data_IF_296829308752
#
_entry.id   IF_296829308752
#
_cell.length_a   1.000
_cell.length_b   1.000
_cell.length_c   1.000
_cell.angle_alpha   90.00
_cell.angle_beta   90.00
_cell.angle_gamma   90.00
#
_symmetry.space_group_name_H-M   'P 1'
#
loop_
_entity.id
_entity.type
_entity.pdbx_description
1 polymer ?
#
# COMPACT_ATOMS: atom_id res chain seq x y z
N UNK A 1 -28.47 46.18 -21.60
CA UNK A 1 -27.83 44.71 -21.52
C UNK A 1 -28.89 43.70 -20.72
N UNK A 2 -29.03 43.19 -21.38
CA UNK A 2 -30.21 42.08 -21.08
C UNK A 2 -29.41 41.01 -19.77
N UNK A 3 -29.95 40.52 -19.03
CA UNK A 3 -29.27 39.61 -17.83
C UNK A 3 -28.99 38.16 -18.15
N UNK A 4 -29.40 38.12 -19.20
CA UNK A 4 -28.86 36.97 -20.27
C UNK A 4 -27.27 36.99 -20.77
N UNK A 5 -26.81 38.51 -21.06
CA UNK A 5 -25.35 39.04 -21.54
C UNK A 5 -24.46 38.86 -20.37
N UNK A 6 -25.13 39.20 -19.21
CA UNK A 6 -24.39 39.11 -17.75
C UNK A 6 -23.92 37.95 -17.30
N UNK A 7 -24.96 37.43 -17.37
CA UNK A 7 -24.50 35.90 -16.44
C UNK A 7 -23.51 34.79 -17.48
N UNK A 8 -23.56 35.04 -18.78
CA UNK A 8 -22.67 34.57 -20.12
C UNK A 8 -21.47 35.25 -19.47
N UNK A 9 -21.08 36.10 -19.47
CA UNK A 9 -19.89 37.11 -19.20
C UNK A 9 -19.64 36.49 -17.88
N UNK A 10 -20.20 36.50 -16.36
CA UNK A 10 -19.69 36.05 -15.52
C UNK A 10 -18.98 34.77 -15.48
N UNK A 11 -19.94 33.73 -16.65
CA UNK A 11 -19.78 32.46 -16.31
C UNK A 11 -18.30 32.08 -17.35
N UNK A 12 -18.02 33.16 -18.38
CA UNK A 12 -16.75 32.90 -19.06
C UNK A 12 -15.51 33.81 -18.22
N UNK A 13 -15.71 34.64 -17.15
CA UNK A 13 -14.80 34.73 -16.20
C UNK A 13 -14.24 33.26 -15.46
N UNK A 14 -15.55 32.60 -14.59
CA UNK A 14 -15.32 31.43 -13.73
C UNK A 14 -14.76 29.84 -14.82
N UNK A 15 -15.00 30.28 -15.85
CA UNK A 15 -14.43 28.94 -16.82
C UNK A 15 -12.82 29.49 -17.04
N UNK A 16 -12.89 30.60 -17.14
CA UNK A 16 -11.34 31.41 -17.64
C UNK A 16 -10.79 30.83 -16.62
N UNK A 17 -10.84 31.25 -15.44
CA UNK A 17 -9.89 31.16 -13.83
C UNK A 17 -10.28 29.79 -13.52
N UNK A 18 -11.48 28.98 -13.98
CA UNK A 18 -10.90 27.36 -13.58
C UNK A 18 -9.83 26.97 -14.65
N UNK A 19 -9.88 26.88 -15.99
CA UNK A 19 -9.09 26.21 -16.94
C UNK A 19 -7.72 26.99 -17.00
N UNK A 20 -7.37 28.43 -16.34
CA UNK A 20 -6.21 28.85 -15.71
C UNK A 20 -5.53 28.14 -14.84
N UNK A 21 -6.22 27.66 -13.54
CA UNK A 21 -5.54 27.01 -12.70
C UNK A 21 -5.69 25.81 -12.79
N UNK A 22 -5.90 24.90 -13.90
CA UNK A 22 -5.64 23.77 -13.97
C UNK A 22 -4.72 23.52 -15.15
N UNK A 23 -4.44 24.37 -15.88
CA UNK A 23 -2.89 24.78 -16.75
C UNK A 23 -1.87 24.81 -15.97
N UNK A 24 -2.22 25.96 -14.83
CA UNK A 24 -0.91 26.13 -13.51
C UNK A 24 -0.57 24.73 -12.85
N UNK A 25 -1.83 24.18 -12.48
CA UNK A 25 -1.17 22.75 -11.85
C UNK A 25 -0.70 21.23 -12.97
N UNK A 26 -1.04 21.60 -14.39
CA UNK A 26 -0.46 21.00 -15.49
C UNK A 26 0.78 20.82 -15.73
N UNK A 27 1.46 22.75 -15.44
CA UNK A 27 2.66 23.00 -15.72
C UNK A 27 3.40 22.62 -14.48
N UNK A 28 2.69 22.28 -13.12
CA UNK A 28 3.33 21.89 -11.93
C UNK A 28 4.04 20.39 -11.92
N UNK A 29 2.66 19.55 -12.40
CA UNK A 29 3.07 18.38 -12.69
C UNK A 29 3.75 17.98 -13.63
N UNK A 30 4.27 18.40 -15.03
CA UNK A 30 5.02 18.27 -15.98
C UNK A 30 6.56 19.16 -15.80
N UNK A 31 6.29 19.88 -14.47
CA UNK A 31 8.02 20.18 -13.87
C UNK A 31 8.26 19.15 -12.95
N UNK A 32 7.12 19.17 -12.49
CA UNK A 32 7.76 17.35 -10.94
C UNK A 32 7.85 16.52 -11.44
N UNK A 33 7.19 16.09 -13.04
CA UNK A 33 7.84 14.88 -13.74
C UNK A 33 9.09 14.69 -14.26
N UNK A 34 9.36 16.00 -14.67
CA UNK A 34 11.54 16.14 -15.43
C UNK A 34 12.25 16.22 -14.08
N UNK A 35 11.58 16.60 -12.87
CA UNK A 35 12.65 16.67 -11.90
C UNK A 35 12.71 15.04 -11.29
N UNK A 36 11.55 14.14 -11.36
CA UNK A 36 11.34 13.17 -11.44
C UNK A 36 12.39 12.12 -12.01
N UNK A 37 12.05 12.32 -13.46
CA UNK A 37 13.42 12.24 -14.17
C UNK A 37 14.76 11.93 -13.95
N UNK A 38 14.90 13.61 -13.53
CA UNK A 38 16.23 14.00 -13.29
C UNK A 38 16.94 12.83 -12.49
N UNK A 39 16.54 13.14 -11.32
CA UNK A 39 16.45 12.32 -9.87
C UNK A 39 16.79 11.12 -10.36
N UNK A 40 16.20 10.25 -10.88
CA UNK A 40 15.63 8.36 -11.45
C UNK A 40 17.30 8.72 -12.06
N UNK A 41 17.70 9.61 -12.80
CA UNK A 41 18.82 9.49 -13.77
C UNK A 41 20.37 9.19 -13.24
N UNK A 42 19.48 10.53 -12.21
CA UNK A 42 21.08 10.73 -10.99
C UNK A 42 21.39 9.27 -10.38
N UNK A 43 19.97 8.87 -9.66
CA UNK A 43 20.24 7.24 -8.98
C UNK A 43 21.08 6.26 -9.70
N UNK A 44 20.31 6.41 -11.07
CA UNK A 44 21.04 4.93 -11.82
C UNK A 44 22.90 5.49 -11.96
N UNK A 45 23.33 6.42 -11.85
CA UNK A 45 24.52 6.62 -12.31
C UNK A 45 25.18 6.63 -10.90
N UNK A 46 24.84 7.02 -10.09
CA UNK A 46 25.52 6.47 -8.70
C UNK A 46 25.72 4.67 -8.42
N UNK A 47 24.29 3.88 -8.91
CA UNK A 47 24.27 2.64 -8.98
C UNK A 47 25.09 2.36 -9.93
N UNK A 48 25.30 2.64 -10.75
CA UNK A 48 26.43 2.44 -11.70
C UNK A 48 28.12 2.32 -11.16
N UNK A 49 28.17 4.12 -10.64
CA UNK A 49 29.29 4.16 -9.71
C UNK A 49 29.55 3.07 -8.64
N UNK A 50 28.31 2.46 -8.13
CA UNK A 50 28.93 1.75 -6.76
C UNK A 50 28.93 0.36 -7.30
N UNK A 51 28.42 -0.10 -8.77
CA UNK A 51 29.01 -1.77 -8.65
C UNK A 51 30.68 -1.80 -10.07
N UNK A 52 30.48 -0.08 -10.43
CA UNK A 52 31.99 -0.61 -11.07
C UNK A 52 33.37 -0.40 -9.55
N UNK A 53 32.82 0.44 -8.38
CA UNK A 53 33.67 0.39 -7.39
C UNK A 53 33.33 -1.03 -6.43
N UNK A 54 32.58 -2.01 -6.22
CA UNK A 54 32.69 -3.03 -5.81
C UNK A 54 33.25 -3.93 -6.69
N UNK A 55 33.18 -3.92 -8.48
CA UNK A 55 34.19 -4.76 -8.97
C UNK A 55 35.31 -4.41 -8.50
N UNK A 56 35.90 -3.44 -8.26
CA UNK A 56 37.58 -2.82 -7.68
C UNK A 56 37.75 -3.23 -6.61
N UNK A 57 36.66 -3.23 -5.80
CA UNK A 57 37.14 -3.31 -4.31
C UNK A 57 37.24 -4.97 -4.09
N UNK A 58 36.74 -5.63 -5.11
CA UNK A 58 36.60 -7.20 -5.28
C UNK A 58 38.49 -8.03 -5.36
N UNK A 59 38.98 -6.69 -6.37
CA UNK A 59 39.97 -7.08 -7.06
C UNK A 59 41.21 -6.69 -6.10
N UNK A 60 41.18 -5.12 -4.55
CA UNK A 60 42.24 -5.41 -4.05
C UNK A 60 41.86 -5.97 -2.39
N UNK A 61 40.72 -6.90 -2.35
CA UNK A 61 40.88 -7.82 -0.69
C UNK A 61 41.98 -8.38 -0.88
N UNK A 62 42.85 -8.91 -1.12
CA UNK A 62 43.88 -9.37 -0.74
C UNK A 62 44.64 -9.35 0.63
N UNK A 63 44.63 -7.84 1.46
CA UNK A 63 45.07 -7.37 2.15
C UNK A 63 44.31 -6.39 3.19
N UNK A 64 44.09 -6.77 4.53
CA UNK A 64 43.55 -6.32 5.50
C UNK A 64 43.72 -4.65 5.77
N UNK A 65 42.54 -4.03 5.77
CA UNK A 65 42.48 -2.89 6.06
C UNK A 65 41.17 -2.28 5.76
N UNK A 66 39.88 -2.83 6.76
CA UNK A 66 38.61 -2.84 6.17
C UNK A 66 37.58 -2.00 7.00
N UNK A 67 38.27 -1.14 8.16
CA UNK A 67 37.16 -0.60 9.11
C UNK A 67 36.87 0.67 9.13
N UNK A 68 37.74 1.95 8.17
CA UNK A 68 37.65 3.17 8.58
C UNK A 68 36.72 3.82 7.25
N UNK A 69 36.53 2.58 6.36
CA UNK A 69 35.96 3.88 5.36
C UNK A 69 33.87 3.64 5.10
N UNK A 70 33.43 2.30 5.91
CA UNK A 70 32.50 2.05 5.88
C UNK A 70 31.60 2.91 6.54
N UNK A 71 32.02 3.89 7.74
CA UNK A 71 31.22 4.84 8.84
C UNK A 71 31.01 6.35 7.80
N UNK A 72 31.52 6.37 7.11
CA UNK A 72 31.17 8.01 6.01
C UNK A 72 30.20 7.14 4.79
N UNK A 73 29.90 6.01 4.73
CA UNK A 73 29.55 5.63 3.67
C UNK A 73 27.46 5.39 4.10
N UNK A 74 27.30 5.68 5.24
CA UNK A 74 26.08 4.88 6.24
C UNK A 74 24.75 6.41 6.38
N UNK A 75 26.21 7.35 6.58
CA UNK A 75 25.37 8.91 6.45
C UNK A 75 24.95 9.72 5.26
N UNK A 76 25.68 9.42 4.05
CA UNK A 76 25.23 10.02 2.66
C UNK A 76 24.05 9.07 2.25
N UNK A 77 24.02 7.92 2.32
CA UNK A 77 22.71 6.90 2.03
C UNK A 77 21.72 7.03 2.33
N UNK A 78 21.17 7.25 3.66
CA UNK A 78 19.74 7.85 4.59
C UNK A 78 19.26 9.03 3.95
N UNK A 79 19.77 10.04 3.30
CA UNK A 79 19.23 11.36 3.19
C UNK A 79 19.13 11.37 1.84
N UNK A 80 18.67 10.41 1.03
CA UNK A 80 17.76 11.20 -0.50
C UNK A 80 17.15 10.12 -1.19
N UNK A 81 16.64 9.37 -0.25
CA UNK A 81 15.36 8.11 -0.80
C UNK A 81 14.10 8.22 -0.14
N UNK A 82 13.13 8.84 -0.98
CA UNK A 82 12.04 8.79 -0.73
C UNK A 82 11.46 7.14 -0.73
N UNK A 83 11.05 6.55 0.65
CA UNK A 83 10.36 5.34 1.17
C UNK A 83 9.75 4.96 0.23
N UNK A 84 9.65 3.75 -0.26
CA UNK A 84 8.26 3.04 -1.16
C UNK A 84 7.02 3.18 -0.84
N UNK A 85 6.87 3.82 0.30
CA UNK A 85 5.64 4.39 1.14
C UNK A 85 4.87 5.42 0.84
N UNK A 86 6.20 6.46 0.77
CA UNK A 86 6.12 8.25 0.60
C UNK A 86 5.48 7.85 -1.05
N UNK A 87 6.59 7.31 -2.00
CA UNK A 87 6.16 7.13 -3.64
C UNK A 87 4.68 6.48 -3.66
N UNK A 88 4.54 5.87 -2.56
CA UNK A 88 3.00 5.32 -3.09
C UNK A 88 2.11 6.39 -2.60
N UNK A 89 2.32 7.11 -1.65
CA UNK A 89 1.50 8.27 -1.10
C UNK A 89 1.37 9.62 -1.95
N UNK A 90 2.42 9.44 -2.69
CA UNK A 90 2.53 10.78 -3.53
C UNK A 90 1.58 10.13 -4.78
N UNK A 91 1.71 8.91 -5.36
CA UNK A 91 0.55 8.65 -6.81
C UNK A 91 -0.55 8.50 -6.10
N UNK A 92 -1.16 8.03 -4.75
CA UNK A 92 -2.76 7.93 -4.47
C UNK A 92 -3.27 9.15 -4.81
N UNK A 93 -2.49 10.21 -3.84
CA UNK A 93 -3.08 11.62 -4.28
C UNK A 93 -2.81 12.32 -5.63
N UNK A 94 -2.40 12.29 -6.63
CA UNK A 94 -2.43 12.55 -7.68
C UNK A 94 -3.38 11.69 -8.07
N UNK A 95 -4.09 9.96 -8.54
CA UNK A 95 -4.85 9.62 -8.31
C UNK A 95 -6.22 10.20 -8.19
N UNK A 96 -6.10 10.52 -6.80
CA UNK A 96 -7.75 11.35 -5.97
C UNK A 96 -7.73 12.74 -7.06
N UNK A 97 -6.56 13.33 -6.95
CA UNK A 97 -6.53 14.27 -8.00
C UNK A 97 -7.29 14.78 -9.19
N UNK A 98 -6.80 13.48 -10.02
CA UNK A 98 -7.34 13.17 -11.26
C UNK A 98 -8.83 12.63 -11.05
N UNK A 99 -9.23 11.88 -10.15
CA UNK A 99 -10.64 11.62 -10.04
C UNK A 99 -11.33 12.43 -9.74
N UNK A 100 -11.15 13.75 -8.76
CA UNK A 100 -12.13 14.44 -8.45
C UNK A 100 -12.12 15.72 -9.40
N UNK A 101 -10.98 15.87 -10.39
CA UNK A 101 -11.11 16.29 -11.61
C UNK A 101 -11.90 16.41 -12.64
N UNK A 102 -12.36 14.62 -13.10
CA UNK A 102 -12.84 13.81 -13.55
C UNK A 102 -14.61 14.12 -12.74
N UNK A 103 -14.88 13.99 -11.52
CA UNK A 103 -16.07 14.33 -11.31
C UNK A 103 -16.35 15.74 -11.25
N UNK A 104 -15.95 16.53 -11.14
CA UNK A 104 -16.39 18.24 -11.45
C UNK A 104 -16.67 18.67 -12.62
N UNK A 105 -16.13 17.74 -13.74
CA UNK A 105 -16.05 18.04 -15.04
C UNK A 105 -17.00 16.90 -15.88
N UNK A 106 -17.51 15.73 -15.39
CA UNK A 106 -18.69 15.08 -15.40
C UNK A 106 -20.00 15.98 -14.71
N UNK A 107 -20.06 16.15 -13.90
CA UNK A 107 -21.12 17.22 -13.09
C UNK A 107 -21.06 18.44 -14.27
N UNK A 108 -20.11 19.34 -14.41
CA UNK A 108 -20.11 20.71 -15.13
C UNK A 108 -20.62 19.90 -16.87
N UNK A 109 -20.76 19.03 -17.38
CA UNK A 109 -21.29 18.81 -18.37
C UNK A 109 -22.77 18.21 -18.22
N UNK A 110 -22.78 17.20 -17.21
CA UNK A 110 -24.62 17.36 -16.66
C UNK A 110 -25.46 18.76 -16.84
N UNK A 111 -24.76 19.78 -15.79
CA UNK A 111 -25.27 20.79 -15.82
C UNK A 111 -25.07 21.84 -16.73
N UNK A 112 -24.60 21.69 -18.00
CA UNK A 112 -24.60 22.40 -19.71
C UNK A 112 -25.69 21.64 -20.33
N UNK A 113 -25.70 20.55 -19.82
CA UNK A 113 -26.65 19.53 -20.67
C UNK A 113 -28.08 20.26 -20.47
N UNK A 114 -28.52 21.58 -19.52
CA UNK A 114 -29.56 22.22 -19.68
C UNK A 114 -30.12 23.64 -20.17
N UNK A 115 -28.20 23.95 -20.72
CA UNK A 115 -28.46 25.39 -21.85
C UNK A 115 -28.40 24.81 -23.23
N UNK A 116 -29.27 24.15 -24.15
CA UNK A 116 -28.96 25.07 -25.57
C UNK A 116 -28.33 24.00 -26.42
N UNK A 117 -29.09 23.85 -27.14
CA UNK A 117 -28.74 22.54 -27.99
C UNK A 117 -27.66 22.59 -29.21
N UNK A 118 -27.15 23.76 -29.32
CA UNK A 118 -25.97 24.07 -30.41
C UNK A 118 -24.67 24.01 -30.51
N UNK A 119 -23.77 23.98 -29.58
CA UNK A 119 -22.70 23.88 -29.08
C UNK A 119 -22.22 22.62 -28.93
N UNK A 120 -23.10 21.41 -28.07
CA UNK A 120 -23.07 20.55 -27.83
C UNK A 120 -21.88 19.01 -28.45
N UNK A 121 -22.08 19.68 -29.99
CA UNK A 121 -21.53 18.15 -30.92
C UNK A 121 -19.65 18.43 -30.25
N UNK A 122 -19.34 19.19 -30.43
CA UNK A 122 -18.26 19.63 -30.15
C UNK A 122 -17.00 19.52 -29.03
N UNK A 123 -18.24 19.93 -27.97
CA UNK A 123 -17.76 19.72 -26.42
C UNK A 123 -17.58 18.02 -26.04
N UNK A 124 -18.99 17.48 -26.99
CA UNK A 124 -18.28 16.07 -26.75
C UNK A 124 -17.55 14.81 -27.48
N UNK A 125 -17.12 15.71 -28.97
CA UNK A 125 -15.80 15.27 -29.39
C UNK A 125 -14.91 15.79 -28.64
N UNK A 126 -14.72 16.62 -27.86
CA UNK A 126 -13.53 17.06 -27.01
C UNK A 126 -13.39 16.64 -26.18
N UNK A 127 -14.15 15.90 -24.81
CA UNK A 127 -14.58 15.03 -24.43
C UNK A 127 -14.27 13.64 -24.35
N UNK A 128 -14.62 13.50 -25.18
CA UNK A 128 -14.84 11.97 -26.04
C UNK A 128 -13.08 11.39 -26.15
N UNK A 129 -12.53 12.39 -26.78
CA UNK A 129 -10.62 12.39 -27.24
C UNK A 129 -9.86 12.63 -26.06
N UNK A 130 -10.32 13.02 -25.02
CA UNK A 130 -9.93 13.48 -23.40
C UNK A 130 -9.89 12.39 -23.02
N UNK A 131 -11.16 11.38 -22.82
CA UNK A 131 -11.34 10.38 -22.37
C UNK A 131 -10.51 9.11 -23.05
N UNK A 132 -9.98 9.03 -24.29
CA UNK A 132 -9.53 8.13 -25.06
C UNK A 132 -7.65 8.49 -24.78
N UNK A 133 -7.16 9.87 -24.35
CA UNK A 133 -6.38 10.11 -24.07
C UNK A 133 -5.47 9.57 -22.48
N UNK A 134 -6.81 10.07 -21.60
CA UNK A 134 -6.65 9.62 -20.58
C UNK A 134 -6.19 8.09 -20.40
N UNK A 135 -7.12 7.08 -20.56
CA UNK A 135 -7.06 5.64 -21.05
C UNK A 135 -5.86 5.04 -21.80
N UNK A 136 -5.46 5.68 -23.04
CA UNK A 136 -3.95 5.68 -23.39
C UNK A 136 -2.99 6.02 -22.50
N UNK A 137 -2.71 7.70 -21.70
CA UNK A 137 -1.97 7.33 -20.98
C UNK A 137 -1.37 6.77 -19.58
N UNK A 138 -2.88 6.09 -19.41
CA UNK A 138 -2.92 5.03 -18.20
C UNK A 138 -2.43 3.31 -18.69
N UNK A 139 -2.64 3.20 -20.03
CA UNK A 139 -2.13 2.45 -20.42
C UNK A 139 -0.58 2.17 -20.57
N UNK A 140 -0.29 3.25 -21.45
CA UNK A 140 1.29 3.65 -21.51
C UNK A 140 2.38 4.03 -20.15
N UNK A 141 1.78 3.81 -19.10
CA UNK A 141 2.56 4.16 -17.45
C UNK A 141 2.02 3.06 -16.98
N UNK A 142 0.98 1.92 -17.62
CA UNK A 142 1.48 0.51 -16.92
C UNK A 142 2.10 -0.05 -17.68
N UNK A 143 2.31 0.05 -19.33
CA UNK A 143 3.21 -0.56 -19.91
C UNK A 143 4.84 -0.06 -19.09
N UNK A 144 4.49 0.78 -19.31
CA UNK A 144 6.12 1.71 -19.45
C UNK A 144 7.16 1.28 -17.52
N UNK A 145 5.98 1.46 -16.54
CA UNK A 145 6.20 0.49 -15.21
C UNK A 145 6.34 -0.43 -15.37
N UNK A 146 6.81 -1.39 -16.02
CA UNK A 146 6.85 -2.96 -16.01
C UNK A 146 7.24 -3.67 -15.26
N UNK A 147 6.95 -3.24 -13.72
CA UNK A 147 6.96 -3.84 -12.16
C UNK A 147 6.10 -3.50 -11.18
N UNK A 148 4.87 -4.97 -11.46
CA UNK A 148 4.33 -5.21 -10.48
C UNK A 148 3.31 -4.10 -10.25
N UNK A 149 2.58 -3.57 -11.11
CA UNK A 149 1.16 -3.03 -9.98
C UNK A 149 0.28 -4.13 -9.93
N UNK A 150 -0.18 -4.39 -8.09
CA UNK A 150 -1.08 -5.53 -8.29
C UNK A 150 -2.53 -5.41 -8.98
N UNK A 151 -2.82 -6.27 -9.41
CA UNK A 151 -4.34 -5.95 -10.03
C UNK A 151 -5.43 -5.59 -9.47
N UNK A 152 -5.16 -5.17 -8.41
CA UNK A 152 -6.74 -4.60 -6.82
C UNK A 152 -6.77 -3.08 -7.89
N UNK A 153 -5.45 -2.31 -8.19
CA UNK A 153 -6.11 -1.19 -8.92
C UNK A 153 -6.92 -1.09 -9.81
N UNK A 154 -7.03 -1.98 -10.46
CA UNK A 154 -8.40 -2.18 -11.73
C UNK A 154 -9.94 -2.36 -11.15
N UNK A 155 -10.02 -2.73 -9.39
CA UNK A 155 -11.09 -3.00 -8.76
C UNK A 155 -11.44 -1.79 -8.35
N UNK A 156 -10.77 -0.59 -8.22
CA UNK A 156 -11.20 0.58 -7.83
C UNK A 156 -11.67 1.55 -9.02
N UNK A 157 -11.15 1.11 -10.08
CA UNK A 157 -11.75 1.90 -11.10
C UNK A 157 -13.01 1.48 -10.95
N UNK A 158 -13.94 0.35 -11.48
CA UNK A 158 -15.39 -0.21 -11.64
C UNK A 158 -16.28 0.37 -10.87
N UNK A 159 -15.67 0.45 -9.03
CA UNK A 159 -16.90 0.34 -7.82
C UNK A 159 -17.88 1.69 -7.83
N UNK A 160 -17.15 2.91 -8.59
CA UNK A 160 -18.03 4.37 -8.25
C UNK A 160 -19.33 4.86 -9.18
N UNK A 161 -20.31 4.22 -8.94
CA UNK A 161 -21.69 4.06 -9.47
C UNK A 161 -22.54 3.78 -8.65
N UNK A 162 -22.58 4.43 -7.69
CA UNK A 162 -23.82 4.81 -7.02
C UNK A 162 -23.87 3.92 -5.68
N UNK A 163 -23.44 3.82 -4.91
CA UNK A 163 -23.24 2.92 -3.68
C UNK A 163 -23.70 4.34 -2.60
N UNK A 164 -24.33 4.18 -1.50
CA UNK A 164 -24.78 4.39 -0.45
C UNK A 164 -23.96 4.39 0.48
N UNK A 165 -24.09 5.53 1.53
CA UNK A 165 -23.30 5.68 2.56
C UNK A 165 -22.72 4.71 3.38
N UNK A 166 -23.75 4.03 3.82
CA UNK A 166 -23.67 2.99 4.50
C UNK A 166 -23.24 1.56 4.06
N UNK A 167 -23.00 1.38 2.91
CA UNK A 167 -22.25 0.30 2.01
C UNK A 167 -20.73 1.07 1.93
N UNK A 168 -20.33 2.07 1.82
CA UNK A 168 -18.88 2.71 1.85
C UNK A 168 -18.24 2.87 3.34
N UNK A 169 -19.17 2.73 4.43
CA UNK A 169 -19.10 2.38 5.83
C UNK A 169 -18.45 1.22 6.10
N UNK A 170 -19.71 -0.04 5.32
CA UNK A 170 -19.17 -1.04 5.46
C UNK A 170 -17.86 -1.36 4.67
N UNK A 171 -17.87 -1.14 3.53
CA UNK A 171 -16.28 -1.47 2.81
C UNK A 171 -15.24 -0.55 3.47
N UNK A 172 -15.45 0.83 3.91
CA UNK A 172 -14.66 1.12 5.15
C UNK A 172 -13.92 0.38 6.15
N UNK A 173 -15.15 -0.34 6.26
CA UNK A 173 -14.57 -1.46 7.50
C UNK A 173 -13.82 -2.56 7.06
N UNK A 174 -14.52 -3.02 6.09
CA UNK A 174 -13.31 -3.96 5.02
C UNK A 174 -12.05 -3.49 4.70
N UNK A 175 -12.09 -2.43 4.24
CA UNK A 175 -10.75 -1.74 3.82
C UNK A 175 -9.69 -0.71 4.56
N UNK A 176 -9.73 -0.99 5.69
CA UNK A 176 -9.39 -0.19 6.76
C UNK A 176 -8.16 -0.90 6.86
N UNK A 177 -6.95 -0.61 6.00
CA UNK A 177 -5.71 -1.25 6.25
C UNK A 177 -4.89 -1.72 7.42
N UNK A 178 -5.61 -2.79 7.71
CA UNK A 178 -5.32 -3.56 8.63
C UNK A 178 -3.60 -4.30 8.08
N UNK A 179 -2.62 -3.99 8.45
CA UNK A 179 -1.53 -4.75 7.47
C UNK A 179 -2.02 -6.32 7.59
N UNK A 180 -2.18 -6.70 6.81
CA UNK A 180 -2.31 -8.42 6.38
C UNK A 180 -1.71 -9.30 7.56
N UNK A 181 -1.96 -10.30 7.83
CA UNK A 181 -1.49 -11.10 8.72
C UNK A 181 -0.02 -11.92 7.45
N UNK A 182 -0.37 -11.95 6.31
CA UNK A 182 0.47 -11.67 5.11
C UNK A 182 1.81 -10.88 5.12
N UNK A 183 1.14 -9.70 5.16
CA UNK A 183 2.22 -8.43 5.42
C UNK A 183 2.90 -8.52 6.45
N UNK A 184 2.36 -9.12 7.59
CA UNK A 184 3.23 -9.18 8.87
C UNK A 184 3.76 -10.27 8.63
N UNK A 185 4.01 -11.49 7.91
CA UNK A 185 4.44 -13.18 7.69
C UNK A 185 5.99 -12.49 6.73
N UNK A 186 5.45 -11.67 5.92
CA UNK A 186 6.88 -11.25 5.02
C UNK A 186 7.43 -9.90 5.74
N UNK A 187 7.07 -9.54 6.74
CA UNK A 187 7.62 -8.68 7.57
C UNK A 187 8.87 -9.12 8.52
N UNK A 188 8.14 -10.39 8.97
CA UNK A 188 8.61 -11.69 9.77
C UNK A 188 9.72 -12.91 9.04
N UNK A 189 9.60 -12.28 7.39
CA UNK A 189 10.84 -13.15 6.61
C UNK A 189 10.28 -14.39 6.45
N UNK A 190 8.95 -14.79 6.42
CA UNK A 190 8.50 -16.46 6.09
C UNK A 190 7.20 -16.08 4.83
N UNK A 191 7.10 -17.38 4.66
CA UNK A 191 6.08 -17.48 3.76
C UNK A 191 5.40 -18.78 4.07
N UNK A 192 4.18 -19.28 4.03
CA UNK A 192 3.33 -20.30 4.31
C UNK A 192 3.63 -21.38 3.45
N UNK A 193 4.05 -22.38 3.67
CA UNK A 193 4.22 -23.40 1.91
C UNK A 193 2.93 -23.99 1.29
N UNK A 194 1.61 -24.11 2.21
CA UNK A 194 0.73 -24.89 1.49
C UNK A 194 -0.79 -24.33 1.72
N UNK A 195 -0.64 -22.85 1.72
CA UNK A 195 -1.49 -22.32 1.99
C UNK A 195 -2.90 -22.69 1.67
N UNK A 196 -3.47 -22.90 0.47
CA UNK A 196 -4.29 -23.53 0.31
C UNK A 196 -5.37 -25.04 1.28
N UNK A 197 -4.30 -25.64 1.53
CA UNK A 197 -3.79 -26.65 2.47
C UNK A 197 -4.52 -26.57 4.08
N UNK A 198 -4.35 -24.87 4.56
CA UNK A 198 -4.65 -24.75 5.78
C UNK A 198 -6.22 -24.90 5.41
N UNK A 199 -6.97 -25.68 7.10
CA UNK A 199 -8.06 -25.73 7.28
C UNK A 199 -8.87 -24.13 7.70
N UNK A 200 -10.03 -24.12 7.04
CA UNK A 200 -10.81 -22.84 7.38
C UNK A 200 -11.11 -22.80 8.36
N UNK A 201 -10.74 -23.11 9.50
CA UNK A 201 -11.13 -23.26 10.85
C UNK A 201 -10.05 -22.27 11.85
N UNK A 202 -9.01 -22.46 11.12
CA UNK A 202 -7.18 -22.09 11.26
C UNK A 202 -7.30 -20.48 10.67
N UNK A 203 -8.29 -20.21 9.78
CA UNK A 203 -8.35 -18.53 9.04
C UNK A 203 -9.16 -17.72 9.73
N UNK A 204 -8.51 -16.50 9.88
CA UNK A 204 -9.07 -15.56 10.38
C UNK A 204 -10.33 -15.03 9.24
N UNK A 205 -11.79 -15.06 9.92
CA UNK A 205 -12.99 -14.43 8.98
C UNK A 205 -12.67 -13.11 8.96
N UNK A 206 -12.07 -12.23 9.07
CA UNK A 206 -11.63 -10.58 9.04
C UNK A 206 -10.31 -10.39 8.06
N UNK A 207 -9.63 -11.03 8.48
CA UNK A 207 -8.05 -10.84 7.54
C UNK A 207 -8.08 -11.74 6.42
N UNK A 208 -8.65 -12.98 6.58
CA UNK A 208 -8.40 -14.05 5.59
C UNK A 208 -7.00 -14.60 5.63
N UNK A 209 -6.51 -14.63 6.64
CA UNK A 209 -4.94 -15.10 6.90
C UNK A 209 -5.10 -16.33 7.75
N UNK A 210 -4.31 -17.19 7.92
CA UNK A 210 -3.67 -17.68 9.77
C UNK A 210 -3.84 -16.95 10.31
N UNK A 211 -4.27 -17.90 12.02
CA UNK A 211 -4.99 -16.56 12.74
C UNK A 211 -3.52 -16.47 13.91
N UNK A 212 -3.45 -15.40 13.91
CA UNK A 212 -2.13 -14.42 14.45
C UNK A 212 -2.62 -14.15 15.63
N UNK A 213 -2.58 -14.86 17.08
CA UNK A 213 -2.74 -13.98 18.56
C UNK A 213 -3.82 -14.84 18.72
N UNK A 214 -4.66 -15.58 18.36
CA UNK A 214 -5.92 -16.36 18.29
C UNK A 214 -7.17 -15.82 19.13
N UNK A 215 -7.88 -14.97 19.59
CA UNK A 215 -8.70 -14.83 20.32
C UNK A 215 -10.17 -15.13 19.91
N UNK A 216 -10.82 -15.80 21.19
CA UNK A 216 -12.39 -16.38 20.73
C UNK A 216 -13.20 -15.92 21.49
N UNK A 217 -14.20 -15.52 20.27
CA UNK A 217 -15.40 -14.83 20.90
C UNK A 217 -16.43 -15.59 21.79
N UNK A 218 -16.56 -15.57 23.10
CA UNK A 218 -17.44 -16.39 23.93
C UNK A 218 -18.87 -16.74 23.63
N UNK A 219 -19.57 -15.90 22.57
CA UNK A 219 -21.12 -16.04 22.92
C UNK A 219 -21.42 -17.02 21.88
N UNK A 220 -20.20 -17.21 20.50
CA UNK A 220 -20.19 -17.71 19.37
C UNK A 220 -18.96 -19.23 18.94
N UNK A 221 -18.24 -18.59 19.68
CA UNK A 221 -16.57 -19.80 19.69
C UNK A 221 -15.98 -19.44 18.53
N UNK A 222 -16.45 -18.35 17.80
CA UNK A 222 -15.69 -18.50 16.93
C UNK A 222 -13.96 -17.48 17.16
N UNK A 223 -13.03 -18.26 16.06
CA UNK A 223 -11.48 -17.76 16.85
C UNK A 223 -11.12 -16.25 15.33
N UNK A 224 -10.56 -15.41 15.75
CA UNK A 224 -10.24 -14.45 15.27
C UNK A 224 -8.50 -13.53 15.94
N UNK A 225 -7.67 -13.35 14.90
CA UNK A 225 -6.82 -12.59 15.21
C UNK A 225 -6.92 -11.57 16.36
N UNK A 226 -6.11 -11.25 17.26
CA UNK A 226 -6.50 -10.23 18.41
C UNK A 226 -6.50 -8.49 18.15
N UNK A 227 -5.24 -8.03 16.85
CA UNK A 227 -5.64 -7.35 16.44
C UNK A 227 -6.90 -6.56 15.19
N UNK A 228 -7.31 -8.25 14.65
CA UNK A 228 -8.56 -8.00 13.72
C UNK A 228 -9.70 -7.55 14.42
N UNK A 229 -9.68 -8.65 15.47
CA UNK A 229 -11.54 -8.37 16.46
C UNK A 229 -11.55 -6.81 17.47
N UNK A 230 -10.36 -6.90 17.97
CA UNK A 230 -10.38 -5.80 19.22
C UNK A 230 -10.48 -4.11 18.56
N UNK A 231 -10.88 -4.50 16.85
CA UNK A 231 -10.96 -3.12 16.04
C UNK A 231 -13.09 -2.62 16.23
N UNK A 232 -13.10 -4.03 16.63
CA UNK A 232 -15.08 -4.30 16.02
C UNK A 232 -15.52 -3.96 17.15
N UNK A 233 -16.48 -3.33 17.21
CA UNK A 233 -17.76 -3.69 18.72
C UNK A 233 -18.56 -4.42 18.13
N UNK A 234 -18.90 -5.24 17.38
CA UNK A 234 -19.68 -6.75 17.28
C UNK A 234 -18.85 -7.46 16.23
N UNK A 235 -19.30 -9.04 16.62
CA UNK A 235 -19.03 -10.29 16.22
C UNK A 235 -18.67 -10.46 14.44
N UNK A 236 -18.41 -10.20 13.73
CA UNK A 236 -18.81 -10.69 12.24
C UNK A 236 -19.28 -11.88 11.84
N UNK A 237 -19.41 -13.02 13.02
CA UNK A 237 -20.07 -14.03 12.66
C UNK A 237 -21.38 -13.72 12.88
N UNK A 238 -21.61 -13.41 14.21
CA UNK A 238 -23.14 -13.63 15.11
C UNK A 238 -23.55 -12.17 15.28
N UNK A 239 -23.13 -10.87 14.99
CA UNK A 239 -23.34 -9.70 15.48
C UNK A 239 -23.82 -9.56 16.83
N UNK A 240 -23.25 -10.38 17.77
CA UNK A 240 -23.34 -9.85 19.06
C UNK A 240 -22.46 -8.76 19.57
N UNK A 241 -22.61 -7.70 19.82
CA UNK A 241 -21.97 -6.81 20.90
C UNK A 241 -20.05 -7.38 21.66
N UNK A 242 -19.53 -6.86 21.13
CA UNK A 242 -17.96 -7.23 21.57
C UNK A 242 -18.03 -5.54 22.78
N UNK A 243 -18.25 -5.75 23.95
CA UNK A 243 -18.06 -4.52 24.76
C UNK A 243 -17.07 -4.45 25.87
N UNK A 244 -16.72 -5.53 26.51
CA UNK A 244 -16.14 -5.97 27.43
C UNK A 244 -15.36 -6.90 26.72
N UNK A 245 -13.77 -6.71 27.75
CA UNK A 245 -12.79 -7.81 27.45
C UNK A 245 -12.94 -9.19 27.59
N UNK A 246 -13.98 -9.19 28.49
CA UNK A 246 -14.75 -10.66 29.11
C UNK A 246 -15.18 -11.65 27.81
N UNK A 247 -15.81 -10.31 26.77
CA UNK A 247 -16.57 -11.37 25.58
C UNK A 247 -15.51 -11.67 24.91
N UNK A 248 -14.09 -11.64 24.83
CA UNK A 248 -13.27 -12.75 23.85
C UNK A 248 -12.32 -13.10 25.22
N UNK A 249 -12.41 -14.39 25.02
CA UNK A 249 -10.98 -15.28 25.18
C UNK A 249 -10.28 -15.47 24.51
N UNK A 250 -8.92 -15.58 25.22
CA UNK A 250 -7.30 -16.39 24.53
C UNK A 250 -7.94 -17.56 24.35
N UNK A 251 -7.90 -17.96 23.44
CA UNK A 251 -7.94 -19.18 22.58
C UNK A 251 -7.66 -20.48 22.96
N UNK A 252 -8.02 -21.79 22.81
CA UNK A 252 -7.78 -22.93 23.54
C UNK A 252 -6.28 -23.53 23.00
N UNK A 253 -5.51 -23.57 24.24
CA UNK A 253 -4.00 -24.47 23.87
C UNK A 253 -4.13 -25.59 22.47
N UNK A 254 -5.10 -26.16 22.21
CA UNK A 254 -5.12 -27.03 21.02
C UNK A 254 -5.11 -26.35 20.07
N UNK A 255 -5.83 -25.26 19.90
CA UNK A 255 -5.97 -24.74 18.58
C UNK A 255 -4.35 -23.64 17.87
N UNK A 256 -3.86 -23.68 19.36
CA UNK A 256 -2.91 -22.63 18.71
C UNK A 256 -1.32 -23.70 18.57
N UNK A 257 -1.69 -25.20 19.36
CA UNK A 257 -0.54 -26.19 18.98
C UNK A 257 -0.99 -26.14 17.31
N UNK A 258 -2.16 -26.46 16.85
CA UNK A 258 -2.06 -26.70 15.42
C UNK A 258 -1.94 -25.76 14.67
N UNK A 259 -1.88 -24.47 14.72
CA UNK A 259 -1.60 -23.06 14.16
C UNK A 259 0.37 -23.30 14.51
N UNK A 260 0.76 -23.85 15.28
CA UNK A 260 2.34 -23.85 15.13
C UNK A 260 2.75 -24.84 14.34
N UNK A 261 2.03 -26.23 14.24
CA UNK A 261 2.38 -27.21 13.48
C UNK A 261 2.72 -26.95 12.23
N UNK A 262 1.82 -25.36 11.70
CA UNK A 262 1.79 -25.09 10.11
C UNK A 262 3.15 -25.19 9.92
N UNK A 263 3.37 -25.54 8.52
CA UNK A 263 4.35 -25.20 7.77
C UNK A 263 5.00 -23.78 6.94
N UNK A 264 5.84 -23.40 7.28
CA UNK A 264 6.59 -21.99 6.94
C UNK A 264 7.65 -22.06 6.48
N UNK A 265 8.13 -21.84 5.45
CA UNK A 265 9.36 -21.20 4.75
C UNK A 265 10.22 -19.81 5.26
N UNK A 266 11.55 -19.93 5.89
CA UNK A 266 11.86 -19.06 5.62
C UNK A 266 12.47 -18.32 4.47
N UNK A 267 12.01 -16.98 3.98
CA UNK A 267 12.23 -16.29 3.08
C UNK A 267 14.08 -16.25 3.20
N UNK A 268 14.96 -15.91 4.22
CA UNK A 268 16.27 -16.24 3.43
C UNK A 268 17.46 -17.42 3.85
N UNK A 269 17.03 -18.29 4.24
CA UNK A 269 17.64 -19.40 4.09
C UNK A 269 16.72 -20.48 3.18
N UNK A 270 15.56 -20.21 2.72
CA UNK A 270 14.74 -21.54 1.97
C UNK A 270 14.26 -22.47 3.25
N UNK A 271 14.81 -22.68 4.30
CA UNK A 271 14.19 -24.08 5.10
C UNK A 271 12.76 -23.46 5.19
N UNK A 272 12.45 -24.84 5.73
CA UNK A 272 10.89 -25.06 5.81
C UNK A 272 10.90 -25.95 7.18
N UNK A 273 9.66 -25.08 8.01
CA UNK A 273 9.93 -25.24 9.37
C UNK A 273 8.26 -25.40 9.92
N UNK A 274 8.53 -25.79 11.23
CA UNK A 274 7.37 -25.50 11.81
C UNK A 274 6.86 -23.96 12.10
N UNK A 275 5.84 -23.45 11.80
CA UNK A 275 5.38 -21.78 12.78
C UNK A 275 5.62 -21.52 13.83
N UNK A 276 5.96 -22.54 14.83
CA UNK A 276 5.86 -22.21 16.09
C UNK A 276 7.84 -22.38 16.35
N UNK A 277 8.59 -22.70 15.36
CA UNK A 277 9.70 -22.99 15.85
C UNK A 277 10.71 -21.50 14.56
N UNK A 278 9.90 -20.95 14.38
CA UNK A 278 10.44 -19.92 13.41
C UNK A 278 10.80 -19.17 14.10
N UNK A 279 10.99 -18.14 15.48
CA UNK A 279 11.51 -17.30 16.01
C UNK A 279 11.98 -17.70 16.41
N UNK A 280 12.78 -19.10 16.37
CA UNK A 280 14.24 -20.02 17.52
C UNK A 280 14.99 -19.83 16.52
N UNK A 281 14.67 -20.17 15.15
CA UNK A 281 15.20 -20.66 13.86
C UNK A 281 15.81 -18.73 13.25
N UNK A 282 15.06 -18.04 13.48
CA UNK A 282 15.63 -16.75 13.29
C UNK A 282 16.76 -16.37 13.89
N UNK A 283 16.92 -16.63 15.45
CA UNK A 283 17.50 -15.90 16.13
C UNK A 283 18.93 -17.20 16.42
N UNK A 284 18.99 -18.43 16.07
CA UNK A 284 20.22 -19.36 16.11
C UNK A 284 20.38 -20.01 15.33
N UNK A 285 19.59 -20.29 14.23
CA UNK A 285 20.02 -21.04 13.24
C UNK A 285 19.77 -21.12 11.48
N UNK A 286 19.18 -19.41 10.81
CA UNK A 286 19.36 -18.94 10.03
C UNK A 286 20.74 -18.61 9.49
N UNK A 287 21.08 -19.16 8.42
CA UNK A 287 22.35 -19.45 8.13
C UNK A 287 23.03 -17.99 7.32
N UNK A 288 21.88 -17.12 7.15
CA UNK A 288 22.12 -15.60 6.64
C UNK A 288 22.11 -14.42 8.10
N UNK A 289 21.93 -14.65 9.16
CA UNK A 289 21.89 -13.77 10.06
C UNK A 289 23.23 -13.74 11.33
N UNK A 290 23.73 -14.82 10.31
CA UNK A 290 25.41 -14.66 10.58
C UNK A 290 26.61 -13.55 9.93
N UNK A 291 25.97 -13.08 8.78
CA UNK A 291 26.50 -11.56 8.05
C UNK A 291 25.61 -10.88 8.60
N UNK A 292 24.77 -10.61 9.27
CA UNK A 292 24.64 -9.41 9.81
C UNK A 292 25.14 -9.24 11.45
N UNK A 293 26.58 -8.09 11.51
CA UNK A 293 26.93 -7.89 12.66
C UNK A 293 26.02 -7.49 14.08
N UNK A 294 26.61 -7.94 15.23
CA UNK A 294 26.43 -7.98 16.47
C UNK A 294 25.58 -6.61 17.53
N UNK A 295 24.55 -5.71 16.33
CA UNK A 295 25.15 -4.27 16.94
C UNK A 295 23.18 -4.08 16.89
N UNK A 296 21.82 -5.13 16.82
CA UNK A 296 20.63 -4.45 17.09
C UNK A 296 19.79 -5.49 18.22
N UNK A 297 21.00 -6.05 19.43
CA UNK A 297 20.27 -7.15 20.47
C UNK A 297 20.35 -5.73 21.40
N UNK A 298 20.12 -4.28 21.34
CA UNK A 298 19.76 -3.57 22.43
C UNK A 298 18.22 -3.18 22.22
N UNK A 299 17.60 -3.68 21.78
CA UNK A 299 16.13 -2.86 21.25
C UNK A 299 14.88 -4.02 21.82
N UNK A 300 15.18 -5.20 21.57
CA UNK A 300 14.28 -5.75 22.10
C UNK A 300 14.14 -6.70 23.75
N UNK A 301 14.94 -5.99 24.07
CA UNK A 301 14.89 -6.46 26.00
C UNK A 301 14.01 -5.49 26.79
N UNK A 302 13.47 -4.38 26.00
CA UNK A 302 12.83 -3.57 27.26
C UNK A 302 11.32 -3.33 27.27
N UNK A 303 10.84 -4.35 26.54
CA UNK A 303 9.44 -4.54 26.50
C UNK A 303 8.44 -5.96 27.78
N UNK A 304 9.43 -6.05 28.17
CA UNK A 304 8.96 -6.96 29.57
C UNK A 304 9.67 -6.95 30.66
N UNK A 305 9.71 -5.85 30.48
CA UNK A 305 10.30 -4.68 32.45
C UNK A 305 9.79 -3.64 32.74
N UNK A 306 8.32 -3.27 32.72
CA UNK A 306 7.50 -2.11 32.92
C UNK A 306 6.00 -2.81 33.44
N UNK A 307 6.12 -3.02 35.00
CA UNK A 307 4.87 -3.18 36.19
C UNK A 307 3.89 -2.08 35.56
#
# INVERSE_FOLDING_TARGET
>A
MNDANLISIIFGFIVGFYTTIFLLCLSDIVYLSKEMIKIKDELQDIRNINQSLFSHISILNYSNSKISLINSKQELSTQLCLSFNEQRQILDSINFMCNMAILLFTGYSLYSYGFGTHHGLAYRLFFFVLKILTVILTIWLNLHFKQGLPNDIFLYIWIDIKMPSTLLNQLRMMFRTTTTNRELALANNYTYVNEDKISRSLICPICLDPLIDPQTHVACENSFCNRCIRKLRQCPCCRASITTPNDLKITSHVLRNILDELEVQCNVCKEVLCRGNFAIHIRNNCVKTTLISPEDEENLINVSTST
#
